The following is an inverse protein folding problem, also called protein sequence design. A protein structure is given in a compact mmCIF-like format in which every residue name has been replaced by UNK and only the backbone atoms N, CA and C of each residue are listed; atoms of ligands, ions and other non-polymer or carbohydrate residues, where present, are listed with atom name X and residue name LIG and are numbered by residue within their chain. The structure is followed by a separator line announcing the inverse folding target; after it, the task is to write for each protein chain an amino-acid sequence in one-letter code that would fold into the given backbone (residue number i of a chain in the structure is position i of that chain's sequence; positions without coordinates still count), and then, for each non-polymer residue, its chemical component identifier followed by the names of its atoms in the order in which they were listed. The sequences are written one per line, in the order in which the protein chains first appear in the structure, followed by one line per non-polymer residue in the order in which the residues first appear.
data_IF_853622514200
#
_entry.id   IF_853622514200
#
_cell.length_a   1.000
_cell.length_b   1.000
_cell.length_c   1.000
_cell.angle_alpha   90.00
_cell.angle_beta   90.00
_cell.angle_gamma   90.00
#
_symmetry.space_group_name_H-M   'P 1'
#
loop_
_entity.id
_entity.type
_entity.pdbx_description
1 polymer ?
#
# COMPACT_ATOMS: atom_id res chain seq x y z
N UNK A 1 26.31 5.33 -16.71
CA UNK A 1 26.75 4.73 -15.18
C UNK A 1 26.25 3.43 -15.16
N UNK A 2 24.91 2.73 -15.26
CA UNK A 2 24.90 1.50 -15.08
C UNK A 2 25.92 0.20 -15.55
N UNK A 3 26.37 0.63 -16.68
CA UNK A 3 28.07 -0.61 -16.63
C UNK A 3 28.63 -0.28 -15.53
N UNK A 4 29.18 0.71 -14.76
CA UNK A 4 29.91 0.75 -14.08
C UNK A 4 29.98 0.01 -12.93
N UNK A 5 29.19 -0.02 -12.50
CA UNK A 5 27.94 -0.95 -11.48
C UNK A 5 28.65 -2.61 -11.65
N UNK A 6 27.53 -2.95 -12.67
CA UNK A 6 27.38 -4.08 -13.21
C UNK A 6 29.19 -4.80 -13.23
N UNK A 7 30.13 -4.12 -13.18
CA UNK A 7 31.36 -5.15 -13.15
C UNK A 7 32.01 -5.21 -11.89
N UNK A 8 31.54 -4.51 -11.13
CA UNK A 8 31.84 -4.53 -9.41
C UNK A 8 31.60 -5.80 -9.08
N UNK A 9 32.78 -6.09 -8.44
CA UNK A 9 32.73 -7.60 -7.94
C UNK A 9 32.52 -7.50 -6.54
N UNK A 10 32.71 -6.24 -5.79
CA UNK A 10 32.50 -5.84 -4.18
C UNK A 10 32.22 -4.40 -4.25
N UNK A 11 30.80 -4.54 -3.71
CA UNK A 11 30.64 -2.91 -3.36
C UNK A 11 31.15 -2.74 -1.90
N UNK A 12 31.73 -1.73 -0.93
CA UNK A 12 31.82 -1.36 0.16
C UNK A 12 30.98 -0.28 0.46
N UNK A 13 30.06 -0.26 1.26
CA UNK A 13 28.78 0.57 1.91
C UNK A 13 29.32 0.99 3.33
N UNK A 14 30.15 2.07 3.28
CA UNK A 14 30.96 2.45 4.59
C UNK A 14 30.18 3.45 5.31
N UNK A 15 29.58 3.07 6.81
CA UNK A 15 28.64 4.05 7.22
C UNK A 15 29.75 5.51 8.16
N UNK A 16 30.95 5.42 8.18
CA UNK A 16 31.61 5.85 8.79
C UNK A 16 31.66 5.31 10.16
N UNK A 17 32.11 6.56 11.52
CA UNK A 17 32.29 6.03 13.03
C UNK A 17 31.55 4.83 13.37
N UNK A 18 31.46 4.14 14.30
CA UNK A 18 30.46 3.54 15.21
C UNK A 18 30.78 4.02 16.69
N UNK A 19 30.18 5.05 17.41
CA UNK A 19 30.92 5.79 18.78
C UNK A 19 29.79 5.27 19.42
N UNK A 20 28.60 4.42 19.78
CA UNK A 20 27.64 3.99 20.46
C UNK A 20 27.56 2.21 20.44
N UNK A 21 28.77 1.54 19.52
CA UNK A 21 28.78 -0.21 19.43
C UNK A 21 27.27 -0.45 18.87
N UNK A 22 26.74 0.47 18.15
CA UNK A 22 25.51 -0.24 17.11
C UNK A 22 26.18 -1.28 16.27
N UNK A 23 27.22 -1.15 15.71
CA UNK A 23 27.50 -1.85 14.27
C UNK A 23 27.34 -3.29 14.93
N UNK A 24 28.10 -3.28 16.23
CA UNK A 24 28.57 -5.12 16.47
C UNK A 24 26.87 -5.49 16.91
N UNK A 25 26.44 -4.65 17.87
CA UNK A 25 24.67 -4.96 18.53
C UNK A 25 23.99 -5.78 17.16
N UNK A 26 23.75 -4.64 15.93
CA UNK A 26 23.06 -4.76 14.74
C UNK A 26 23.80 -5.93 13.75
N UNK A 27 24.85 -6.47 13.99
CA UNK A 27 25.69 -7.87 13.01
C UNK A 27 25.23 -8.69 13.86
N UNK A 28 25.39 -8.82 15.19
CA UNK A 28 24.95 -10.18 16.16
C UNK A 28 23.97 -10.41 15.95
N UNK A 29 22.61 -9.36 15.85
CA UNK A 29 21.17 -9.42 15.39
C UNK A 29 20.95 -9.73 14.49
N UNK A 30 21.14 -9.56 13.45
CA UNK A 30 21.16 -9.92 11.86
C UNK A 30 21.40 -11.58 11.92
N UNK A 31 23.01 -11.73 12.61
CA UNK A 31 23.54 -13.42 12.15
C UNK A 31 22.42 -14.29 12.85
N UNK A 32 22.00 -13.80 14.23
CA UNK A 32 21.50 -14.90 15.26
C UNK A 32 19.98 -15.32 14.75
N UNK A 33 19.41 -13.85 14.44
CA UNK A 33 17.88 -14.12 13.31
C UNK A 33 17.88 -14.64 12.25
N UNK A 34 18.95 -13.84 10.96
CA UNK A 34 19.18 -15.09 10.29
C UNK A 34 19.29 -16.86 10.21
N UNK A 35 20.50 -16.96 11.20
CA UNK A 35 20.50 -18.28 11.59
C UNK A 35 18.94 -18.83 12.30
N UNK A 36 18.77 -18.19 13.12
CA UNK A 36 17.48 -18.94 13.28
C UNK A 36 16.01 -19.00 12.06
N UNK A 37 16.30 -17.64 11.44
CA UNK A 37 14.81 -18.12 10.19
C UNK A 37 15.40 -19.31 9.29
N UNK A 38 16.82 -19.51 8.86
CA UNK A 38 17.49 -20.43 8.19
C UNK A 38 17.46 -21.68 8.68
N UNK A 39 17.55 -21.96 10.04
CA UNK A 39 17.36 -23.49 10.87
C UNK A 39 15.53 -24.23 10.75
N UNK A 40 14.83 -22.80 10.52
CA UNK A 40 13.37 -23.18 11.28
C UNK A 40 12.94 -23.45 9.02
N UNK A 41 13.64 -22.85 8.26
CA UNK A 41 13.40 -22.92 6.73
C UNK A 41 13.71 -24.55 6.67
N UNK A 42 14.62 -25.19 7.18
CA UNK A 42 14.98 -26.64 6.69
C UNK A 42 14.22 -27.19 7.25
N UNK A 43 13.53 -27.12 8.21
CA UNK A 43 12.21 -27.95 8.88
C UNK A 43 10.76 -28.07 8.13
N UNK A 44 11.63 -27.13 6.95
CA UNK A 44 9.98 -26.70 6.49
C UNK A 44 9.85 -27.37 4.62
N UNK A 45 9.25 -28.40 4.22
CA UNK A 45 9.65 -28.85 2.86
C UNK A 45 9.12 -28.07 2.37
N UNK A 46 8.11 -27.09 2.14
CA UNK A 46 7.61 -25.76 1.17
C UNK A 46 7.18 -24.94 2.22
N UNK A 47 8.15 -23.80 2.30
CA UNK A 47 8.81 -22.64 2.81
C UNK A 47 7.22 -21.61 2.55
N UNK A 48 6.54 -21.44 3.03
CA UNK A 48 5.98 -19.82 2.88
C UNK A 48 6.08 -19.58 3.93
N UNK A 49 6.00 -17.62 4.43
CA UNK A 49 5.84 -16.75 5.41
C UNK A 49 4.95 -17.24 5.92
N UNK A 50 3.58 -17.95 6.74
CA UNK A 50 2.96 -18.71 7.25
C UNK A 50 3.29 -20.01 7.94
N UNK A 51 4.57 -20.53 7.15
CA UNK A 51 4.98 -21.88 7.60
C UNK A 51 6.14 -22.04 8.89
N UNK A 52 6.37 -20.42 9.35
CA UNK A 52 7.16 -20.50 10.83
C UNK A 52 6.05 -21.20 11.83
N UNK A 53 6.63 -21.55 12.49
CA UNK A 53 5.55 -21.91 13.77
C UNK A 53 5.83 -21.19 15.05
N UNK A 54 4.24 -21.07 15.38
CA UNK A 54 4.23 -20.26 16.40
C UNK A 54 4.97 -20.40 18.02
N UNK A 55 6.08 -19.86 18.06
CA UNK A 55 6.72 -20.28 19.26
C UNK A 55 6.09 -19.40 20.60
N UNK A 56 5.74 -19.47 21.49
CA UNK A 56 5.50 -19.00 22.61
C UNK A 56 6.48 -17.75 23.07
N UNK A 57 7.69 -18.15 22.84
CA UNK A 57 9.23 -17.51 23.15
C UNK A 57 9.79 -17.13 22.25
N UNK A 58 9.41 -15.97 21.23
CA UNK A 58 10.12 -15.96 20.33
C UNK A 58 11.63 -14.81 20.95
N UNK A 59 13.05 -15.52 20.94
CA UNK A 59 14.16 -14.83 22.19
C UNK A 59 14.05 -13.34 21.41
N UNK A 60 13.54 -12.42 20.17
CA UNK A 60 13.75 -11.68 19.55
C UNK A 60 12.76 -10.42 19.62
N UNK A 61 12.05 -10.88 20.36
CA UNK A 61 10.55 -9.90 20.16
C UNK A 61 10.54 -9.27 20.84
N UNK A 62 11.42 -8.68 22.22
CA UNK A 62 11.46 -7.93 22.99
C UNK A 62 13.45 -7.85 23.16
N UNK A 63 14.07 -7.43 21.92
CA UNK A 63 15.25 -7.62 22.05
C UNK A 63 15.57 -5.75 21.67
N UNK A 64 16.01 -5.75 22.66
CA UNK A 64 17.03 -4.25 22.51
C UNK A 64 18.01 -3.83 21.38
N UNK A 65 18.76 -4.93 20.88
CA UNK A 65 19.57 -4.83 19.57
C UNK A 65 18.36 -4.39 18.77
N UNK A 66 17.42 -4.35 18.27
CA UNK A 66 16.66 -3.75 16.93
C UNK A 66 16.71 -2.56 17.40
N UNK A 67 16.82 -1.62 18.38
CA UNK A 67 17.19 -0.20 18.51
C UNK A 67 18.67 -0.02 17.57
N UNK A 68 19.71 -0.67 17.31
CA UNK A 68 20.87 -0.63 16.58
C UNK A 68 20.38 -0.91 14.99
N UNK A 69 19.96 -1.95 14.56
CA UNK A 69 19.32 -2.27 13.62
C UNK A 69 19.33 -0.96 13.14
N UNK A 70 17.52 -0.26 14.51
CA UNK A 70 16.61 0.44 13.50
C UNK A 70 17.75 1.61 13.21
N UNK A 71 18.69 2.07 14.18
CA UNK A 71 19.84 3.28 13.88
C UNK A 71 20.58 3.03 12.70
N UNK A 72 21.04 1.57 12.48
CA UNK A 72 21.41 1.28 11.05
C UNK A 72 21.15 1.89 10.00
N UNK A 73 19.56 1.35 9.52
CA UNK A 73 18.51 1.91 8.96
C UNK A 73 18.09 3.18 8.61
N UNK A 74 18.33 4.23 9.75
CA UNK A 74 18.31 5.90 9.39
C UNK A 74 19.61 6.06 9.12
N UNK A 75 21.06 5.24 8.97
CA UNK A 75 21.86 5.83 8.26
C UNK A 75 21.99 6.93 6.70
N UNK A 76 22.13 7.38 6.65
CA UNK A 76 22.48 8.96 5.53
C UNK A 76 22.31 7.97 4.17
N UNK A 77 22.77 6.62 3.75
CA UNK A 77 23.19 6.07 2.91
C UNK A 77 21.89 5.28 2.63
N UNK A 78 21.12 4.44 3.62
CA UNK A 78 19.90 4.35 3.39
C UNK A 78 18.65 5.04 2.62
N UNK A 79 19.21 6.50 2.40
CA UNK A 79 17.79 7.30 2.52
C UNK A 79 18.32 7.71 1.02
N UNK A 80 19.36 7.45 0.37
CA UNK A 80 19.93 7.38 -0.98
C UNK A 80 19.19 7.25 -2.75
N UNK A 81 18.73 7.53 -3.29
CA UNK A 81 18.12 6.87 -4.31
C UNK A 81 18.67 6.00 -5.17
N UNK A 82 20.12 6.58 -5.42
CA UNK A 82 21.27 5.70 -6.42
C UNK A 82 21.91 4.83 -5.70
N UNK A 83 21.66 4.75 -4.71
CA UNK A 83 22.68 3.59 -3.91
C UNK A 83 21.37 2.28 -3.88
N UNK A 84 20.63 2.37 -4.47
CA UNK A 84 20.11 1.26 -4.61
C UNK A 84 20.57 0.60 -5.59
N UNK A 85 21.21 1.22 -6.62
CA UNK A 85 22.13 0.61 -8.31
C UNK A 85 23.46 0.28 -7.38
N UNK A 86 24.11 0.94 -6.28
CA UNK A 86 25.28 0.40 -5.85
C UNK A 86 25.21 -0.68 -5.33
N UNK A 87 23.90 -0.99 -4.35
CA UNK A 87 23.84 -2.45 -4.05
C UNK A 87 23.33 -3.38 -4.78
N UNK A 88 22.55 -2.98 -5.46
CA UNK A 88 21.96 -4.40 -6.98
C UNK A 88 22.26 -4.79 -7.57
N UNK A 89 23.14 -3.96 -8.37
CA UNK A 89 24.11 -4.14 -9.55
C UNK A 89 25.08 -5.32 -9.48
N UNK A 90 25.83 -4.76 -7.93
CA UNK A 90 26.83 -5.41 -7.56
C UNK A 90 27.20 -6.94 -7.56
N UNK A 91 28.07 -7.35 -7.66
CA UNK A 91 27.96 -9.37 -7.09
C UNK A 91 27.98 -9.35 -5.57
N UNK A 92 28.57 -8.91 -4.74
CA UNK A 92 28.45 -8.42 -3.49
C UNK A 92 28.48 -7.06 -2.94
N UNK A 93 27.61 -7.14 -2.10
CA UNK A 93 27.61 -5.52 -1.27
C UNK A 93 27.93 -5.82 0.45
N UNK A 94 28.75 -5.24 0.91
CA UNK A 94 29.47 -5.45 2.36
C UNK A 94 29.06 -3.89 3.10
N UNK A 95 28.00 -3.90 3.89
CA UNK A 95 27.99 -2.78 4.57
C UNK A 95 28.75 -2.48 5.75
N UNK A 96 29.43 -1.72 6.17
CA UNK A 96 30.53 -1.54 7.15
C UNK A 96 29.99 -0.50 7.91
N UNK A 97 29.86 -0.80 9.51
CA UNK A 97 29.85 0.56 10.63
C UNK A 97 30.97 0.52 11.56
N UNK A 98 31.42 1.03 11.69
CA UNK A 98 33.38 1.07 12.70
C UNK A 98 33.77 -0.15 12.00
N UNK A 99 33.51 -1.40 13.05
CA UNK A 99 34.63 -2.56 12.70
C UNK A 99 34.05 -3.35 12.65
N UNK A 100 32.56 -3.26 12.25
CA UNK A 100 31.05 -4.36 12.12
C UNK A 100 31.30 -4.72 10.37
N UNK A 101 30.46 -5.69 10.47
CA UNK A 101 29.95 -5.94 8.88
C UNK A 101 28.80 -6.69 9.23
N UNK A 102 27.91 -5.44 8.84
CA UNK A 102 26.19 -5.97 9.12
C UNK A 102 25.43 -6.22 8.46
N UNK A 103 26.07 -6.58 7.19
CA UNK A 103 25.74 -7.02 5.67
C UNK A 103 26.42 -8.14 5.42
N UNK A 104 26.14 -9.04 4.94
CA UNK A 104 26.36 -9.89 3.88
C UNK A 104 25.28 -10.56 2.71
N UNK A 105 25.53 -10.12 1.56
CA UNK A 105 24.37 -11.11 0.40
C UNK A 105 25.27 -11.17 -0.68
N UNK A 106 25.81 -12.84 -0.42
CA UNK A 106 26.04 -13.42 -1.75
C UNK A 106 24.83 -14.31 -2.64
N UNK A 107 23.47 -13.76 -2.49
CA UNK A 107 22.68 -14.15 -3.14
C UNK A 107 21.55 -13.49 -4.31
N UNK A 108 21.42 -13.91 -5.75
CA UNK A 108 20.88 -12.97 -6.48
C UNK A 108 19.45 -12.15 -6.43
N UNK A 109 19.64 -11.16 -6.68
CA UNK A 109 18.76 -10.03 -6.41
C UNK A 109 17.19 -10.26 -6.65
N UNK A 110 16.98 -10.88 -5.88
CA UNK A 110 15.05 -11.08 -6.57
C UNK A 110 14.76 -10.03 -7.37
N UNK A 111 14.25 -9.99 -8.69
CA UNK A 111 13.96 -9.18 -9.86
C UNK A 111 12.42 -9.18 -9.36
N UNK A 112 12.46 -7.35 -9.06
CA UNK A 112 10.67 -7.48 -8.79
C UNK A 112 10.36 -6.58 -9.98
N UNK A 113 8.62 -6.53 -10.09
CA UNK A 113 8.75 -5.44 -10.60
C UNK A 113 9.08 -3.67 -11.52
N UNK A 114 9.22 -3.02 -12.39
CA UNK A 114 9.53 -1.69 -12.07
C UNK A 114 8.62 -0.92 -11.38
N UNK A 115 7.17 -0.94 -11.28
CA UNK A 115 6.26 -0.56 -10.47
C UNK A 115 6.79 -0.56 -9.10
N UNK A 116 7.05 -1.81 -8.98
CA UNK A 116 7.66 -1.98 -7.10
C UNK A 116 8.84 -1.31 -6.84
N UNK A 117 9.98 -1.11 -7.77
CA UNK A 117 10.72 -0.24 -7.79
C UNK A 117 10.49 1.19 -7.29
N UNK A 118 9.73 1.49 -7.72
CA UNK A 118 9.31 2.86 -7.80
C UNK A 118 8.47 3.32 -7.05
N UNK A 119 7.58 2.35 -6.38
CA UNK A 119 6.81 2.32 -4.96
C UNK A 119 7.57 2.55 -4.18
N UNK A 120 8.66 1.60 -3.82
CA UNK A 120 9.51 1.31 -3.09
C UNK A 120 10.58 2.45 -2.65
N UNK A 121 10.94 3.18 -3.96
CA UNK A 121 11.81 4.55 -4.50
C UNK A 121 11.03 5.60 -4.22
N UNK A 122 9.54 5.82 -3.44
CA UNK A 122 9.21 6.93 -3.01
C UNK A 122 9.85 7.79 -1.72
N UNK A 123 10.02 6.67 -1.13
CA UNK A 123 11.33 7.31 0.56
C UNK A 123 12.27 7.74 0.16
N UNK A 124 12.79 7.53 -0.90
CA UNK A 124 14.23 7.78 -1.27
C UNK A 124 14.41 9.21 -1.81
N UNK A 125 15.29 9.84 -1.11
CA UNK A 125 15.66 11.13 -1.27
C UNK A 125 16.24 11.08 -2.95
N UNK A 126 15.93 11.96 -3.72
CA UNK A 126 16.51 12.02 -5.12
C UNK A 126 16.50 13.74 -5.18
N UNK A 127 17.83 14.46 -5.44
CA UNK A 127 18.36 15.63 -5.60
C UNK A 127 17.17 16.78 -7.19
N UNK A 128 16.88 15.05 -7.89
CA UNK A 128 16.21 15.15 -9.41
C UNK A 128 15.09 14.37 -9.48
N UNK A 129 13.73 14.90 -9.30
CA UNK A 129 12.63 14.16 -9.32
C UNK A 129 12.30 12.69 -10.69
N UNK A 130 13.28 13.59 -11.86
CA UNK A 130 13.46 12.39 -13.01
C UNK A 130 13.94 11.60 -12.37
N UNK A 131 15.29 11.25 -11.57
CA UNK A 131 15.93 9.87 -11.41
C UNK A 131 15.42 8.85 -10.40
N UNK A 132 14.30 9.16 -10.11
CA UNK A 132 13.25 8.53 -9.48
C UNK A 132 12.66 7.34 -10.39
N UNK A 133 12.73 7.24 -11.85
CA UNK A 133 12.41 6.66 -13.29
C UNK A 133 13.68 6.18 -13.44
N UNK A 134 14.48 7.30 -13.73
CA UNK A 134 16.16 6.34 -14.75
C UNK A 134 17.09 5.54 -13.19
N UNK A 135 16.48 5.60 -11.86
CA UNK A 135 17.47 4.76 -11.29
C UNK A 135 16.88 3.33 -11.28
N UNK A 136 15.65 3.28 -11.37
CA UNK A 136 14.87 1.66 -11.42
C UNK A 136 14.89 1.09 -12.66
N UNK A 137 14.60 1.85 -13.70
CA UNK A 137 14.53 0.94 -15.62
C UNK A 137 15.11 0.34 -15.59
N UNK A 138 15.98 -0.15 -15.44
CA UNK A 138 16.92 -1.32 -15.90
C UNK A 138 17.35 -2.67 -14.91
N UNK A 139 16.26 -2.32 -14.04
CA UNK A 139 16.28 -3.17 -12.55
C UNK A 139 15.51 -4.25 -12.27
N UNK A 140 14.33 -4.03 -13.37
CA UNK A 140 13.21 -4.91 -13.57
C UNK A 140 13.70 -6.06 -14.65
N UNK A 141 12.07 -7.17 -14.13
CA UNK A 141 12.31 -8.42 -15.08
C UNK A 141 12.51 -8.20 -16.40
N UNK A 142 12.80 -9.02 -16.87
CA UNK A 142 12.83 -9.97 -17.90
C UNK A 142 11.94 -9.28 -19.05
N UNK A 143 10.38 -9.44 -18.58
CA UNK A 143 8.82 -9.52 -19.46
C UNK A 143 9.14 -7.68 -19.44
N UNK A 144 9.65 -7.00 -19.03
CA UNK A 144 9.55 -5.32 -18.69
C UNK A 144 10.45 -4.70 -19.75
N UNK A 145 11.72 -5.68 -20.09
CA UNK A 145 12.92 -5.22 -20.60
C UNK A 145 12.87 -4.48 -22.31
N UNK A 146 11.56 -4.22 -22.76
CA UNK A 146 11.00 -3.99 -23.88
C UNK A 146 10.91 -2.30 -23.38
N UNK A 147 10.40 -2.00 -21.92
CA UNK A 147 10.30 -0.49 -22.02
C UNK A 147 11.53 0.19 -21.75
N UNK A 148 12.09 0.92 -22.72
CA UNK A 148 13.03 1.77 -22.93
C UNK A 148 12.78 3.11 -22.80
N UNK A 149 13.05 3.75 -21.65
CA UNK A 149 12.88 5.51 -21.67
C UNK A 149 14.20 5.67 -21.02
N UNK A 150 14.70 6.11 -22.15
CA UNK A 150 16.18 6.78 -22.47
C UNK A 150 16.03 8.29 -21.49
N UNK A 151 16.84 8.31 -20.36
CA UNK A 151 17.43 9.95 -20.27
C UNK A 151 17.04 11.07 -20.45
N UNK A 152 16.00 12.18 -20.28
CA UNK A 152 15.67 12.99 -21.11
C UNK A 152 15.72 14.03 -20.19
N UNK A 153 16.92 14.31 -19.57
CA UNK A 153 17.23 15.80 -18.71
C UNK A 153 16.60 17.16 -19.31
N UNK A 154 16.03 17.20 -20.11
CA UNK A 154 15.40 18.26 -21.04
C UNK A 154 14.08 18.59 -20.94
N UNK A 155 13.28 17.30 -20.56
CA UNK A 155 11.68 17.57 -20.56
C UNK A 155 11.33 17.58 -18.38
N UNK A 156 10.18 18.27 -18.70
CA UNK A 156 9.40 18.08 -17.17
C UNK A 156 9.24 16.88 -16.42
N UNK A 157 9.68 16.85 -15.00
CA UNK A 157 9.30 15.65 -14.60
C UNK A 157 7.80 14.71 -15.03
N UNK A 158 6.94 15.39 -14.82
CA UNK A 158 5.69 14.73 -15.67
C UNK A 158 5.65 14.78 -16.69
N UNK A 159 6.09 15.35 -17.88
CA UNK A 159 6.45 14.45 -18.93
C UNK A 159 7.34 13.37 -19.11
N UNK A 160 8.52 13.35 -18.36
CA UNK A 160 8.95 12.16 -18.34
C UNK A 160 8.41 11.10 -17.70
N UNK A 161 6.93 11.39 -16.74
CA UNK A 161 6.79 9.99 -16.00
C UNK A 161 5.27 9.56 -17.28
N UNK A 162 4.53 10.78 -17.43
CA UNK A 162 3.54 10.77 -18.85
C UNK A 162 4.14 9.34 -19.63
N UNK A 163 5.47 9.99 -20.50
CA UNK A 163 6.09 9.22 -21.08
C UNK A 163 5.65 7.90 -20.89
N UNK A 164 6.76 7.39 -19.62
CA UNK A 164 6.88 6.07 -19.15
C UNK A 164 5.64 5.40 -18.99
N UNK A 165 4.71 5.96 -18.40
CA UNK A 165 3.76 5.86 -18.08
C UNK A 165 2.81 5.12 -19.69
N UNK A 166 2.86 5.79 -20.53
CA UNK A 166 2.45 5.64 -22.03
C UNK A 166 3.05 4.11 -22.41
N UNK A 167 4.16 4.50 -22.45
CA UNK A 167 4.97 2.79 -22.66
C UNK A 167 4.59 1.71 -22.14
N UNK A 168 5.26 1.77 -20.65
CA UNK A 168 4.66 1.02 -19.79
C UNK A 168 3.05 0.43 -19.66
N UNK A 169 1.37 1.06 -20.54
CA UNK A 169 0.54 0.69 -20.75
C UNK A 169 0.23 0.16 -22.32
N UNK A 170 1.45 1.30 -23.34
CA UNK A 170 1.49 -0.19 -24.52
C UNK A 170 1.82 -1.46 -24.74
N UNK A 171 2.94 -1.79 -23.64
CA UNK A 171 4.28 -2.80 -23.78
C UNK A 171 2.99 -3.97 -23.18
N UNK A 172 2.57 -3.97 -21.72
CA UNK A 172 2.15 -4.16 -20.97
C UNK A 172 0.71 -4.74 -21.02
N UNK A 173 0.18 -3.99 -21.62
CA UNK A 173 -1.21 -4.13 -21.40
C UNK A 173 -2.02 -4.30 -19.92
N UNK A 174 -1.17 -3.72 -19.15
CA UNK A 174 -1.83 -4.10 -17.59
C UNK A 174 -2.26 -2.85 -17.23
N UNK A 175 -3.40 -2.45 -16.39
CA UNK A 175 -3.70 -1.18 -15.59
C UNK A 175 -3.15 -1.36 -13.90
N UNK A 176 -1.90 -1.90 -13.50
CA UNK A 176 -1.68 -2.01 -12.23
C UNK A 176 -0.90 -1.08 -12.20
N UNK A 177 -0.28 -0.13 -13.04
CA UNK A 177 -0.05 0.86 -12.97
C UNK A 177 -0.88 2.31 -12.28
N UNK A 178 -2.33 2.02 -12.51
CA UNK A 178 -3.28 3.17 -11.99
C UNK A 178 -3.28 3.16 -10.46
N UNK A 179 -2.51 1.78 -9.58
CA UNK A 179 -2.89 1.49 -8.34
C UNK A 179 -1.02 1.66 -7.60
N UNK A 180 -0.66 2.65 -8.83
CA UNK A 180 0.24 4.17 -7.92
C UNK A 180 0.34 5.06 -7.61
N UNK A 181 -0.87 5.60 -8.57
CA UNK A 181 -0.98 7.31 -8.69
C UNK A 181 -1.62 8.03 -7.08
N UNK A 182 -0.71 8.77 -7.14
CA UNK A 182 -1.47 9.38 -6.05
C UNK A 182 -1.43 10.99 -6.20
N UNK A 183 -1.96 11.93 -5.97
CA UNK A 183 -2.22 13.17 -6.29
C UNK A 183 -2.65 13.98 -4.88
N UNK A 184 -1.88 15.28 -4.84
CA UNK A 184 -2.26 16.08 -4.49
C UNK A 184 -3.34 17.05 -5.25
N UNK A 185 -3.47 18.59 -4.43
CA UNK A 185 -4.21 19.44 -5.26
C UNK A 185 -3.40 20.15 -6.39
N UNK A 186 -2.27 20.00 -6.01
CA UNK A 186 -1.17 20.69 -7.20
C UNK A 186 -1.14 20.27 -8.43
N UNK A 187 -0.71 18.68 -8.18
CA UNK A 187 -0.73 17.34 -9.38
C UNK A 187 -1.77 17.24 -9.99
N UNK A 188 -3.40 17.39 -9.39
CA UNK A 188 -4.63 17.46 -10.01
C UNK A 188 -4.75 18.94 -10.81
N UNK A 189 -4.38 19.79 -10.43
CA UNK A 189 -4.45 20.95 -11.25
C UNK A 189 -3.23 21.05 -12.64
N UNK A 190 -2.25 20.66 -12.42
CA UNK A 190 -0.99 20.24 -13.45
C UNK A 190 -1.69 20.29 -15.27
N UNK A 191 -1.50 20.67 -15.92
CA UNK A 191 -1.55 20.48 -17.00
C UNK A 191 -1.35 18.28 -17.75
N UNK A 192 -1.18 17.40 -17.02
CA UNK A 192 -1.18 16.46 -17.11
C UNK A 192 -1.95 15.62 -16.86
N UNK A 193 -2.43 14.56 -17.48
CA UNK A 193 -3.64 13.71 -17.56
C UNK A 193 -3.47 13.02 -15.96
N UNK A 194 -4.94 12.70 -15.07
CA UNK A 194 -4.76 11.96 -13.64
C UNK A 194 -4.55 10.58 -14.30
N UNK A 195 -5.05 9.62 -15.17
CA UNK A 195 -3.82 8.46 -15.11
C UNK A 195 -1.96 8.36 -15.35
N UNK A 196 -1.59 9.46 -15.04
CA UNK A 196 0.16 9.37 -14.92
C UNK A 196 0.21 9.48 -13.41
N UNK A 197 1.02 8.52 -12.74
CA UNK A 197 1.56 8.63 -11.51
C UNK A 197 2.63 9.57 -11.46
N UNK A 198 2.50 10.58 -10.51
CA UNK A 198 3.31 11.41 -10.25
C UNK A 198 4.70 10.68 -9.15
N UNK A 199 5.60 9.81 -9.51
CA UNK A 199 6.74 9.41 -8.78
C UNK A 199 7.67 9.93 -7.83
N UNK A 200 7.51 11.55 -7.77
CA UNK A 200 7.98 12.00 -6.56
C UNK A 200 7.21 12.26 -5.39
N UNK A 201 6.32 12.36 -5.50
CA UNK A 201 5.11 11.94 -4.42
C UNK A 201 5.19 11.35 -3.21
N UNK A 202 6.11 11.41 -2.13
CA UNK A 202 6.41 10.78 -0.83
C UNK A 202 5.29 10.44 0.05
N UNK A 203 5.19 8.77 -0.39
CA UNK A 203 3.71 7.99 0.68
C UNK A 203 4.74 7.62 2.07
N UNK A 204 3.97 8.24 2.79
CA UNK A 204 4.60 7.64 4.34
C UNK A 204 3.68 6.25 5.10
N UNK A 205 2.76 5.53 4.25
CA UNK A 205 2.30 4.40 4.66
C UNK A 205 2.92 3.18 4.18
N UNK A 206 2.50 1.99 4.18
CA UNK A 206 2.62 1.00 3.14
C UNK A 206 1.72 1.10 2.32
N UNK A 207 2.21 0.73 0.86
CA UNK A 207 1.43 0.23 -0.24
C UNK A 207 1.31 -1.05 -0.92
N UNK A 208 -0.23 -1.68 0.16
CA UNK A 208 -0.55 -2.95 -0.49
C UNK A 208 -0.82 -2.67 -1.92
N UNK A 209 -0.52 -4.08 -2.75
CA UNK A 209 -1.20 -4.45 -4.25
C UNK A 209 -1.69 -5.58 -3.75
N UNK A 210 -3.05 -6.01 -4.54
CA UNK A 210 -3.88 -7.02 -4.15
C UNK A 210 -3.21 -7.73 -4.98
N UNK A 211 -3.12 -8.95 -5.42
CA UNK A 211 -2.92 -10.05 -6.67
C UNK A 211 -3.96 -10.32 -7.27
N UNK A 212 -5.17 -10.03 -7.20
CA UNK A 212 -5.94 -10.39 -7.98
C UNK A 212 -6.29 -9.26 -8.49
N UNK A 213 -6.66 -9.15 -9.82
CA UNK A 213 -7.15 -8.24 -11.00
C UNK A 213 -8.89 -7.78 -10.80
N UNK A 214 -9.26 -7.13 -10.79
CA UNK A 214 -11.12 -6.71 -10.57
C UNK A 214 -11.63 -6.97 -11.40
N UNK A 215 -12.36 -7.54 -12.18
CA UNK A 215 -12.99 -8.63 -13.46
C UNK A 215 -14.73 -7.83 -13.88
N UNK A 216 -15.23 -7.85 -14.77
CA UNK A 216 -16.36 -8.25 -15.57
C UNK A 216 -17.26 -8.79 -14.87
N UNK A 217 -18.45 -8.83 -15.33
CA UNK A 217 -19.40 -9.72 -14.84
C UNK A 217 -19.14 -11.35 -15.37
N UNK A 218 -18.92 -11.00 -16.50
CA UNK A 218 -18.30 -12.49 -17.03
C UNK A 218 -17.11 -12.89 -16.39
N UNK A 219 -16.05 -12.16 -16.06
CA UNK A 219 -15.00 -12.71 -15.39
C UNK A 219 -13.47 -11.84 -16.45
N UNK A 220 -14.31 -11.36 -17.72
CA UNK A 220 -12.88 -10.60 -17.96
C UNK A 220 -12.19 -9.28 -17.74
N UNK A 221 -10.92 -9.07 -18.18
CA UNK A 221 -10.40 -7.85 -18.14
C UNK A 221 -9.94 -7.42 -19.84
N UNK A 222 -10.24 -6.09 -19.55
CA UNK A 222 -9.64 -5.52 -21.16
C UNK A 222 -8.65 -4.56 -21.37
N UNK A 223 -8.50 -5.07 -22.70
CA UNK A 223 -7.41 -4.38 -22.56
C UNK A 223 -7.70 -2.55 -22.75
N UNK A 224 -5.99 -2.07 -22.32
CA UNK A 224 -5.92 -0.48 -21.93
C UNK A 224 -5.90 0.25 -23.64
N UNK A 225 -6.70 1.34 -23.88
CA UNK A 225 -6.14 2.33 -25.21
C UNK A 225 -6.22 3.02 -25.01
N UNK A 226 -4.63 4.29 -25.38
CA UNK A 226 -4.13 4.59 -25.66
C UNK A 226 -4.90 6.04 -26.43
N UNK A 227 -5.47 7.36 -26.35
CA UNK A 227 -6.13 8.19 -27.24
C UNK A 227 -5.55 9.55 -27.23
N UNK A 228 -4.81 9.62 -28.01
CA UNK A 228 -3.67 10.99 -28.46
C UNK A 228 -2.89 10.92 -27.13
N UNK A 229 -2.43 11.88 -26.56
CA UNK A 229 -1.26 12.39 -25.12
C UNK A 229 -2.15 12.39 -24.28
N UNK A 230 -3.31 12.38 -24.53
CA UNK A 230 -4.13 12.98 -22.85
C UNK A 230 -5.09 11.86 -22.13
N UNK A 231 -6.12 11.02 -23.08
CA UNK A 231 -6.48 9.97 -22.52
C UNK A 231 -6.60 8.43 -22.56
N UNK A 232 -6.62 8.06 -21.80
CA UNK A 232 -6.74 6.74 -21.64
C UNK A 232 -7.74 5.96 -21.07
N UNK A 233 -8.46 5.15 -22.82
CA UNK A 233 -9.64 4.95 -22.04
C UNK A 233 -9.78 3.26 -21.48
N UNK A 234 -10.65 2.86 -20.68
CA UNK A 234 -10.29 1.72 -20.31
C UNK A 234 -11.76 1.25 -20.14
N UNK A 235 -11.75 -0.07 -19.36
CA UNK A 235 -13.60 -0.33 -19.62
C UNK A 235 -13.93 -1.23 -17.48
N UNK A 236 -15.17 -0.37 -17.48
CA UNK A 236 -15.35 -0.74 -15.63
C UNK A 236 -16.73 -0.22 -15.59
N UNK A 237 -17.14 -0.05 -14.49
CA UNK A 237 -18.40 0.15 -13.82
C UNK A 237 -18.16 1.16 -13.22
N UNK A 238 -19.04 2.64 -12.83
CA UNK A 238 -19.34 3.85 -12.28
C UNK A 238 -20.43 3.35 -11.06
N UNK A 239 -20.17 2.83 -9.91
CA UNK A 239 -20.74 2.67 -9.00
C UNK A 239 -21.77 3.58 -8.46
N UNK A 240 -21.50 4.76 -8.07
CA UNK A 240 -22.58 5.35 -6.70
C UNK A 240 -21.31 6.70 -6.81
N UNK A 241 -22.06 7.67 -5.83
CA UNK A 241 -21.14 9.08 -5.48
C UNK A 241 -20.66 8.53 -4.22
N UNK A 242 -19.30 9.54 -3.18
CA UNK A 242 -19.10 9.24 -2.07
C UNK A 242 -20.32 10.35 -1.48
N UNK A 243 -21.05 9.82 -0.37
CA UNK A 243 -21.89 10.80 -0.04
C UNK A 243 -21.40 11.47 1.37
N UNK A 244 -20.78 10.57 2.41
CA UNK A 244 -19.81 11.82 3.25
C UNK A 244 -18.44 10.79 3.28
N UNK A 245 -17.58 11.89 3.47
CA UNK A 245 -15.98 11.78 3.54
C UNK A 245 -15.75 12.37 5.03
N UNK A 246 -14.51 12.14 5.78
CA UNK A 246 -13.78 12.72 6.95
C UNK A 246 -13.31 13.79 6.25
N UNK A 247 -12.55 14.46 7.22
CA UNK A 247 -10.97 14.96 7.42
C UNK A 247 -10.40 13.93 6.65
N UNK A 248 -9.15 14.06 6.19
CA UNK A 248 -7.96 13.23 6.38
C UNK A 248 -7.00 12.92 7.95
N UNK A 249 -6.63 11.23 7.86
CA UNK A 249 -6.21 11.01 8.50
C UNK A 249 -4.68 11.51 8.45
N UNK A 250 -3.99 11.36 10.27
CA UNK A 250 -2.86 12.26 10.25
C UNK A 250 -2.28 10.99 11.90
N UNK A 251 -1.20 10.40 11.77
CA UNK A 251 -1.10 9.30 12.33
C UNK A 251 -0.63 9.48 13.72
N UNK A 252 -0.76 10.91 14.12
CA UNK A 252 -0.19 11.30 15.72
C UNK A 252 -1.74 11.89 16.26
N UNK A 253 -2.81 12.01 15.57
CA UNK A 253 -4.07 12.75 15.06
C UNK A 253 -4.82 11.08 15.76
N UNK A 254 -4.81 10.20 14.91
CA UNK A 254 -5.41 9.12 15.41
C UNK A 254 -5.75 8.42 16.60
N UNK A 255 -6.32 8.94 17.52
CA UNK A 255 -6.80 8.30 18.76
C UNK A 255 -8.32 7.34 19.41
N UNK A 256 -8.11 7.11 20.04
CA UNK A 256 -9.44 6.24 20.39
C UNK A 256 -10.89 6.97 20.12
N UNK A 257 -10.84 8.30 20.85
CA UNK A 257 -11.83 9.18 20.30
C UNK A 257 -11.93 9.98 19.59
N UNK A 258 -10.78 9.90 17.93
CA UNK A 258 -11.04 10.09 16.83
C UNK A 258 -11.63 9.45 16.29
N UNK A 259 -11.40 8.20 16.78
CA UNK A 259 -12.14 7.09 16.08
C UNK A 259 -13.73 6.95 16.06
N UNK A 260 -13.69 6.87 17.99
CA UNK A 260 -15.41 7.06 18.12
C UNK A 260 -16.16 7.66 17.35
N UNK A 261 -15.44 9.66 17.39
CA UNK A 261 -15.85 10.64 16.78
C UNK A 261 -16.21 10.32 15.31
N UNK A 262 -15.74 10.12 14.40
CA UNK A 262 -15.70 9.23 12.75
C UNK A 262 -17.02 8.46 12.98
N UNK A 263 -16.89 7.41 13.94
CA UNK A 263 -17.90 6.45 13.98
C UNK A 263 -19.26 6.85 14.12
N UNK A 264 -19.22 7.75 15.54
CA UNK A 264 -20.46 8.55 15.32
C UNK A 264 -20.83 9.67 14.37
N UNK A 265 -20.24 10.10 13.47
CA UNK A 265 -20.36 10.78 12.35
C UNK A 265 -20.99 10.23 11.91
N UNK A 266 -20.53 9.11 11.07
CA UNK A 266 -21.38 8.54 10.08
C UNK A 266 -22.56 7.39 10.43
N UNK A 267 -22.76 7.25 11.86
CA UNK A 267 -23.80 6.11 11.73
C UNK A 267 -24.99 6.35 11.38
N UNK A 268 -25.64 7.92 11.74
CA UNK A 268 -26.73 8.17 11.20
C UNK A 268 -27.14 8.08 9.78
N UNK A 269 -25.94 8.00 8.83
CA UNK A 269 -26.10 7.58 7.37
C UNK A 269 -26.36 6.09 7.32
N UNK A 270 -25.73 5.72 8.25
CA UNK A 270 -25.84 3.78 8.32
C UNK A 270 -26.82 3.45 8.40
N UNK A 271 -28.16 4.08 7.25
CA UNK A 271 -29.84 3.47 7.70
C UNK A 271 -29.70 2.91 6.65
N UNK A 272 -28.87 2.60 5.60
CA UNK A 272 -28.90 1.51 4.19
C UNK A 272 -28.06 0.20 4.37
N UNK A 273 -26.92 0.51 5.63
CA UNK A 273 -26.32 -0.42 5.85
C UNK A 273 -25.99 -1.57 4.71
N UNK A 274 -25.28 -1.79 4.46
CA UNK A 274 -25.09 -2.94 3.59
C UNK A 274 -24.18 -4.22 4.21
N UNK A 275 -23.99 -4.13 5.40
CA UNK A 275 -23.17 -4.90 6.59
C UNK A 275 -24.55 -5.21 7.71
N UNK A 276 -24.95 -6.89 7.86
CA UNK A 276 -25.61 -6.96 8.87
C UNK A 276 -24.91 -6.15 10.34
N UNK A 277 -26.74 -5.49 10.99
CA UNK A 277 -26.29 -4.60 12.08
C UNK A 277 -25.82 -5.33 13.17
N UNK A 278 -25.60 -6.71 13.23
CA UNK A 278 -25.16 -6.77 14.07
C UNK A 278 -22.72 -7.07 13.88
N UNK A 279 -22.46 -6.38 12.78
CA UNK A 279 -21.10 -6.37 11.95
C UNK A 279 -20.70 -4.96 11.46
N UNK A 280 -21.64 -3.85 11.91
CA UNK A 280 -21.04 -2.53 11.19
C UNK A 280 -19.99 -1.56 11.83
N UNK A 281 -19.93 -1.97 13.19
CA UNK A 281 -18.81 -1.90 13.88
C UNK A 281 -17.46 -3.04 13.53
N UNK A 282 -17.74 -3.98 12.97
CA UNK A 282 -16.61 -4.74 12.80
C UNK A 282 -15.86 -4.36 11.12
N UNK A 283 -17.34 -4.20 10.31
CA UNK A 283 -16.79 -3.26 9.23
C UNK A 283 -16.34 -2.01 9.55
N UNK A 284 -16.10 -1.16 10.57
CA UNK A 284 -15.55 0.03 10.43
C UNK A 284 -14.02 -0.27 10.43
N UNK A 285 -13.62 -1.16 11.72
CA UNK A 285 -12.55 -1.31 11.68
C UNK A 285 -11.94 -2.34 10.47
N UNK A 286 -12.30 -2.90 10.07
CA UNK A 286 -11.89 -4.24 9.19
C UNK A 286 -11.56 -2.63 7.83
N UNK A 287 -12.33 -1.86 7.61
CA UNK A 287 -12.31 -0.93 7.10
C UNK A 287 -11.02 -0.04 7.30
N UNK A 288 -11.00 0.61 8.46
CA UNK A 288 -9.23 1.18 8.86
C UNK A 288 -8.18 0.22 8.64
N UNK A 289 -8.28 -1.36 8.33
CA UNK A 289 -6.99 -1.94 8.54
C UNK A 289 -7.20 -2.43 7.26
N UNK A 290 -8.30 -1.64 6.32
CA UNK A 290 -7.94 -2.31 4.16
C UNK A 290 -8.46 -3.58 4.36
N UNK A 291 -9.09 -4.55 5.15
CA UNK A 291 -9.29 -5.45 5.43
C UNK A 291 -8.08 -6.71 5.34
N UNK A 292 -7.18 -6.18 5.95
CA UNK A 292 -5.61 -6.81 5.95
C UNK A 292 -5.79 -7.54 7.68
N UNK A 293 -5.02 -8.89 7.48
CA UNK A 293 -4.75 -9.47 8.88
C UNK A 293 -3.74 -8.61 9.89
N UNK A 294 -3.60 -8.86 10.88
CA UNK A 294 -2.26 -8.92 11.96
C UNK A 294 -1.99 -10.11 12.43
N UNK A 295 -0.87 -10.42 11.61
CA UNK A 295 -0.65 -11.97 12.02
C UNK A 295 -0.98 -13.01 11.30
N UNK A 296 -1.18 -14.10 12.13
CA UNK A 296 -2.08 -15.44 11.41
C UNK A 296 -3.68 -14.44 11.69
N UNK A 297 -4.55 -15.29 11.18
CA UNK A 297 -5.86 -15.18 11.14
C UNK A 297 -6.41 -15.23 12.44
N UNK A 298 -6.17 -16.05 13.28
CA UNK A 298 -6.71 -16.50 14.72
C UNK A 298 -6.26 -15.77 16.02
N UNK A 299 -5.50 -14.82 15.63
CA UNK A 299 -4.65 -13.93 16.21
C UNK A 299 -4.92 -12.39 15.85
N UNK A 300 -4.87 -12.83 14.71
CA UNK A 300 -5.72 -11.07 14.08
C UNK A 300 -7.37 -10.95 14.64
N UNK A 301 -8.20 -11.84 14.53
CA UNK A 301 -9.11 -11.82 14.80
C UNK A 301 -9.92 -11.64 16.05
N UNK A 302 -8.99 -12.26 17.07
CA UNK A 302 -8.87 -11.71 18.47
C UNK A 302 -8.07 -10.72 18.76
N UNK A 303 -7.28 -10.14 18.41
CA UNK A 303 -7.18 -8.58 18.43
C UNK A 303 -7.46 -7.79 18.11
N UNK A 304 -8.72 -8.06 16.87
CA UNK A 304 -9.61 -6.90 16.45
C UNK A 304 -10.29 -6.90 17.13
N UNK A 305 -11.31 -8.16 17.74
CA UNK A 305 -12.22 -8.31 18.61
C UNK A 305 -12.18 -7.64 20.11
N UNK A 306 -11.27 -7.55 21.17
CA UNK A 306 -10.85 -6.88 22.07
C UNK A 306 -10.92 -5.79 21.70
N UNK A 307 -10.19 -5.15 20.49
CA UNK A 307 -9.95 -3.79 20.23
C UNK A 307 -11.44 -3.32 19.75
N UNK A 308 -12.30 -3.90 19.11
CA UNK A 308 -14.07 -3.38 19.46
C UNK A 308 -14.59 -3.28 20.13
N UNK A 309 -14.29 -4.19 21.45
CA UNK A 309 -15.05 -4.02 22.83
C UNK A 309 -14.36 -2.44 23.59
N UNK A 310 -13.45 -1.78 23.47
CA UNK A 310 -12.94 -0.87 23.97
C UNK A 310 -13.53 0.21 23.22
N UNK A 311 -13.61 0.38 21.93
CA UNK A 311 -14.17 1.32 20.66
C UNK A 311 -15.67 1.33 21.34
N UNK A 312 -16.75 0.38 20.73
CA UNK A 312 -17.78 0.08 21.47
C UNK A 312 -18.07 0.97 23.02
N UNK A 313 -17.08 0.63 23.80
CA UNK A 313 -17.44 1.16 25.11
C UNK A 313 -17.01 2.56 25.08
N UNK A 314 -16.22 3.35 23.94
CA UNK A 314 -15.84 5.01 23.49
C UNK A 314 -16.65 5.43 23.02
N UNK A 315 -17.93 4.57 22.30
CA UNK A 315 -18.60 5.01 21.33
C UNK A 315 -19.77 5.29 22.55
N UNK A 316 -19.82 4.76 23.40
CA UNK A 316 -20.90 4.63 24.55
C UNK A 316 -21.40 5.52 26.01
N UNK A 317 -19.70 6.08 26.14
CA UNK A 317 -19.68 6.49 27.31
C UNK A 317 -19.73 8.06 27.19
N UNK A 318 -20.93 8.29 27.91
CA UNK A 318 -21.21 9.90 27.92
C UNK A 318 -19.88 9.92 28.94
N UNK A 319 -18.47 10.79 28.62
CA UNK A 319 -17.44 10.60 29.01
C UNK A 319 -16.28 10.05 29.29
N UNK A 320 -15.91 9.21 27.65
CA UNK A 320 -14.83 8.53 27.58
C UNK A 320 -13.85 8.08 28.36
N UNK A 321 -14.15 6.96 29.66
CA UNK A 321 -13.44 6.58 30.44
C UNK A 321 -12.81 5.19 29.48
N UNK A 322 -11.88 5.16 29.03
CA UNK A 322 -11.11 4.06 28.43
C UNK A 322 -10.61 3.44 29.74
N UNK A 323 -11.11 1.59 29.41
CA UNK A 323 -10.47 0.43 31.00
C UNK A 323 -8.97 1.04 30.93
N UNK A 324 -9.05 0.82 32.54
CA UNK A 324 -7.27 1.04 32.69
C UNK A 324 -6.72 -0.17 32.55
N UNK A 325 -5.94 -0.10 31.69
CA UNK A 325 -4.62 -1.19 31.35
C UNK A 325 -5.25 -1.41 29.77
N UNK A 326 -3.77 -0.43 28.81
CA UNK A 326 -3.48 -1.08 27.72
C UNK A 326 -3.50 -2.44 27.11
N UNK A 327 -4.13 -3.37 27.31
CA UNK A 327 -3.86 -4.70 26.74
C UNK A 327 -2.85 -4.86 25.55
N UNK A 328 -2.15 -5.29 24.97
CA UNK A 328 -0.96 -5.63 23.95
C UNK A 328 -1.97 -5.53 22.47
N UNK A 329 -2.85 -6.31 22.54
CA UNK A 329 -3.82 -6.74 21.39
C UNK A 329 -4.29 -5.27 21.22
N UNK A 330 -4.85 -4.65 21.88
CA UNK A 330 -5.38 -3.46 21.56
C UNK A 330 -4.65 -2.08 21.00
N UNK A 331 -2.96 -2.17 21.99
CA UNK A 331 -2.20 -1.41 20.84
C UNK A 331 -1.68 -1.59 19.58
N UNK A 332 -1.74 -3.28 19.83
CA UNK A 332 -0.86 -3.46 18.03
C UNK A 332 -2.09 -3.00 17.51
N UNK A 333 -3.53 -3.39 17.31
CA UNK A 333 -4.70 -2.89 16.44
C UNK A 333 -4.53 -1.50 16.47
N UNK A 334 -4.46 -0.75 17.34
CA UNK A 334 -4.25 0.62 16.88
C UNK A 334 -3.43 1.13 16.16
N UNK A 335 -1.98 0.98 16.58
CA UNK A 335 -0.96 1.00 15.22
C UNK A 335 -0.75 1.08 14.03
N UNK A 336 -1.28 -0.82 13.77
CA UNK A 336 -1.71 -1.24 12.45
C UNK A 336 -2.81 0.14 12.06
N UNK A 337 -3.85 0.45 12.43
CA UNK A 337 -4.96 1.64 12.60
C UNK A 337 -4.44 2.62 11.54
N UNK A 338 -3.53 3.26 12.45
CA UNK A 338 -3.25 4.44 12.53
C UNK A 338 -1.80 4.50 10.91
N UNK A 339 -1.24 3.63 11.06
CA UNK A 339 -0.11 2.97 9.72
C UNK A 339 -1.11 3.03 8.75
N UNK A 340 -2.36 2.39 8.17
CA UNK A 340 -2.97 2.43 7.17
C UNK A 340 -4.24 3.43 6.74
N UNK A 341 -4.40 4.15 7.74
CA UNK A 341 -5.60 5.24 7.64
C UNK A 341 -4.49 6.82 7.02
N UNK A 342 -3.51 6.54 7.75
CA UNK A 342 -2.15 7.93 7.23
C UNK A 342 -2.66 8.33 5.49
N UNK A 343 -2.98 9.65 5.39
CA UNK A 343 -3.26 10.29 4.40
C UNK A 343 -4.09 9.91 3.49
N UNK A 344 -5.30 9.17 4.22
CA UNK A 344 -6.33 8.83 3.71
C UNK A 344 -7.44 9.47 4.58
N UNK A 345 -8.89 9.32 3.73
CA UNK A 345 -9.94 10.21 4.72
C UNK A 345 -11.02 8.84 4.83
N UNK A 346 -11.79 8.71 5.75
CA UNK A 346 -12.88 8.15 5.75
C UNK A 346 -14.00 8.02 4.91
N UNK A 347 -14.86 7.15 3.98
CA UNK A 347 -15.99 7.78 3.19
C UNK A 347 -17.16 6.31 3.37
N UNK A 348 -18.31 6.85 2.68
CA UNK A 348 -19.14 6.32 3.15
C UNK A 348 -19.84 6.58 1.63
N UNK A 349 -20.15 5.68 0.88
CA UNK A 349 -21.08 5.93 -0.08
C UNK A 349 -22.34 6.23 -0.06
N UNK A 350 -23.27 6.80 -1.14
CA UNK A 350 -25.08 6.49 -0.72
C UNK A 350 -25.15 5.50 -0.49
N UNK A 351 -25.15 4.56 -0.78
CA UNK A 351 -25.98 3.49 -0.39
C UNK A 351 -25.09 2.66 0.84
N UNK A 352 -24.25 3.54 1.88
CA UNK A 352 -23.60 2.67 2.77
C UNK A 352 -22.55 2.28 2.87
N UNK A 353 -22.05 1.97 1.66
CA UNK A 353 -20.63 1.53 2.14
C UNK A 353 -19.29 2.21 2.30
N UNK A 354 -18.91 1.66 3.07
CA UNK A 354 -17.26 2.21 3.94
C UNK A 354 -16.09 1.86 3.16
N UNK A 355 -15.46 2.99 3.43
CA UNK A 355 -14.46 3.07 2.51
C UNK A 355 -13.22 3.67 2.87
N UNK A 356 -11.71 3.32 2.80
CA UNK A 356 -10.46 5.06 2.87
C UNK A 356 -10.38 5.37 1.36
N UNK A 357 -10.64 6.36 1.15
CA UNK A 357 -10.32 7.00 -0.49
C UNK A 357 -8.96 7.87 0.39
N UNK A 358 -8.09 8.32 -1.18
CA UNK A 358 -6.79 9.29 -0.78
C UNK A 358 -7.81 10.61 -0.62
N UNK A 359 -6.64 11.25 -0.06
CA UNK A 359 -6.54 12.67 0.63
C UNK A 359 -7.27 13.65 -0.04
N UNK A 360 -7.29 14.00 -1.28
CA UNK A 360 -7.70 14.80 -2.63
C UNK A 360 -9.17 14.41 -2.90
N UNK A 361 -9.72 13.64 -2.22
CA UNK A 361 -11.09 13.05 -2.48
C UNK A 361 -12.36 13.84 -1.95
N UNK A 362 -13.53 13.98 -2.40
CA UNK A 362 -14.10 14.65 -1.62
C UNK A 362 -15.66 13.95 -2.29
N UNK A 363 -17.06 14.79 -1.29
CA UNK A 363 -18.27 14.62 -1.10
C UNK A 363 -18.40 14.50 -2.80
N UNK A 364 -19.54 13.66 -3.78
CA UNK A 364 -19.92 13.72 -4.96
C UNK A 364 -18.69 12.84 -6.04
N UNK A 365 -17.21 12.88 -5.94
CA UNK A 365 -17.28 12.12 -6.77
C UNK A 365 -17.10 10.34 -6.62
N UNK A 366 -17.17 9.51 -8.17
CA UNK A 366 -17.52 8.42 -7.36
C UNK A 366 -16.90 6.93 -7.62
N UNK A 367 -16.87 6.51 -6.69
CA UNK A 367 -16.80 5.48 -6.78
C UNK A 367 -16.97 4.21 -7.91
N UNK A 368 -15.63 3.86 -8.61
CA UNK A 368 -15.46 2.80 -9.53
C UNK A 368 -14.98 1.81 -9.74
N UNK A 369 -15.37 0.48 -10.67
CA UNK A 369 -14.54 -0.54 -10.69
C UNK A 369 -14.03 -0.33 -12.12
N UNK A 370 -12.84 -0.20 -11.99
CA UNK A 370 -12.02 -0.21 -13.62
C UNK A 370 -11.45 -1.88 -13.56
N UNK A 371 -11.98 -2.61 -15.12
CA UNK A 371 -11.29 -3.96 -14.69
C UNK A 371 -10.20 -4.02 -15.38
N UNK A 372 -9.10 -5.12 -14.28
CA UNK A 372 -7.55 -5.31 -14.45
C UNK A 372 -7.23 -3.96 -13.32
N UNK A 373 -7.92 -3.67 -12.47
CA UNK A 373 -6.93 -2.80 -11.59
C UNK A 373 -7.29 -4.19 -10.20
N UNK A 374 -6.35 -3.68 -9.26
CA UNK A 374 -6.41 -4.52 -8.18
C UNK A 374 -7.31 -4.07 -7.16
N UNK A 375 -7.49 -3.14 -7.24
CA UNK A 375 -8.45 -2.38 -5.65
C UNK A 375 -9.30 -0.79 -6.74
N UNK A 376 -10.62 -1.13 -6.44
CA UNK A 376 -11.84 0.42 -6.58
C UNK A 376 -11.05 1.53 -6.74
N UNK A 377 -11.60 2.56 -7.08
CA UNK A 377 -11.26 3.78 -7.38
C UNK A 377 -12.16 5.02 -7.07
N UNK A 378 -11.47 6.44 -6.82
CA UNK A 378 -12.64 7.19 -6.88
C UNK A 378 -12.35 7.96 -8.34
N UNK A 379 -13.19 8.42 -8.92
CA UNK A 379 -13.30 9.53 -9.97
C UNK A 379 -14.30 10.61 -9.92
N UNK A 380 -13.73 11.53 -10.18
CA UNK A 380 -13.90 12.89 -10.74
C UNK A 380 -14.52 13.20 -11.73
N UNK A 381 -15.98 13.45 -11.78
CA UNK A 381 -16.60 13.60 -13.43
C UNK A 381 -16.06 14.95 -13.86
N UNK A 382 -15.88 15.07 -14.88
CA UNK A 382 -16.11 16.06 -16.01
C UNK A 382 -17.36 16.61 -16.63
N UNK A 383 -17.15 18.17 -17.20
CA UNK A 383 -18.35 18.31 -18.28
C UNK A 383 -18.72 17.51 -19.07
N UNK A 384 -17.65 16.36 -19.94
CA UNK A 384 -18.06 15.78 -20.68
C UNK A 384 -18.62 14.19 -20.42
N UNK A 385 -19.57 13.71 -20.61
CA UNK A 385 -19.88 12.40 -20.87
C UNK A 385 -19.15 11.58 -20.48
N UNK A 386 -18.83 10.08 -19.75
CA UNK A 386 -18.06 9.31 -19.72
C UNK A 386 -16.20 9.90 -19.56
N UNK A 387 -16.19 11.28 -19.19
CA UNK A 387 -14.85 11.43 -19.16
C UNK A 387 -14.74 11.44 -17.79
N UNK A 388 -13.79 11.54 -16.74
CA UNK A 388 -13.57 11.23 -15.52
C UNK A 388 -11.36 11.75 -15.11
N UNK A 389 -11.46 12.23 -14.37
CA UNK A 389 -10.26 12.65 -13.40
C UNK A 389 -10.19 11.20 -12.37
N UNK A 390 -8.66 10.41 -12.47
CA UNK A 390 -8.67 9.26 -11.75
C UNK A 390 -8.08 10.08 -10.61
N UNK A 391 -8.87 9.79 -9.28
CA UNK A 391 -8.25 10.68 -8.27
C UNK A 391 -7.10 9.91 -7.51
N UNK A 392 -7.74 8.36 -7.61
CA UNK A 392 -7.10 7.75 -6.73
C UNK A 392 -7.37 6.62 -6.70
N UNK A 393 -7.25 4.98 -6.08
CA UNK A 393 -7.58 3.83 -5.49
C UNK A 393 -7.88 4.62 -4.51
N UNK A 394 -9.35 3.20 -4.20
CA UNK A 394 -9.67 2.84 -2.72
C UNK A 394 -9.69 1.96 -2.08
N UNK A 395 -10.05 1.62 -1.01
CA UNK A 395 -10.33 0.30 -0.45
C UNK A 395 -12.23 1.07 -0.25
N UNK A 396 -13.09 -0.17 -0.49
CA UNK A 396 -14.61 0.03 -0.37
C UNK A 396 -14.69 -1.74 0.08
N UNK A 397 -15.16 -0.93 1.29
CA UNK A 397 -15.59 -3.20 2.02
C UNK A 397 -16.25 -3.57 1.00
N UNK A 398 -16.85 -4.84 0.65
CA UNK A 398 -17.78 -5.36 0.27
C UNK A 398 -18.57 -6.09 1.37
N UNK A 399 -19.90 -6.52 1.43
CA UNK A 399 -20.48 -6.46 2.46
C UNK A 399 -20.43 -8.27 2.64
N UNK A 400 -19.31 -9.34 1.90
CA UNK A 400 -19.12 -10.78 2.05
C UNK A 400 -18.40 -10.86 3.22
N UNK A 401 -18.97 -12.02 4.04
CA UNK A 401 -17.74 -12.00 5.10
C UNK A 401 -17.53 -14.01 4.94
N UNK A 402 -16.48 -14.64 5.36
CA UNK A 402 -16.17 -15.90 5.60
C UNK A 402 -15.98 -16.15 7.18
N UNK A 403 -16.36 -17.84 7.49
CA UNK A 403 -16.18 -17.64 8.61
C UNK A 403 -14.64 -18.38 8.45
N UNK A 404 -13.87 -18.30 9.42
CA UNK A 404 -12.33 -18.65 9.76
C UNK A 404 -12.43 -20.57 10.50
N UNK A 405 -11.60 -21.08 10.38
CA UNK A 405 -11.90 -22.47 10.93
C UNK A 405 -11.76 -22.37 12.26
N UNK A 406 -11.55 -21.37 13.28
CA UNK A 406 -12.03 -21.43 14.26
C UNK A 406 -13.17 -20.70 15.33
N UNK A 407 -14.11 -20.57 13.87
CA UNK A 407 -15.90 -20.73 14.03
C UNK A 407 -15.65 -18.48 14.06
N UNK A 408 -14.51 -17.82 13.73
CA UNK A 408 -15.02 -16.10 13.34
C UNK A 408 -15.68 -15.93 12.24
N UNK A 409 -16.27 -15.07 12.08
CA UNK A 409 -16.86 -14.54 11.10
C UNK A 409 -15.40 -13.25 11.09
N UNK A 410 -15.18 -13.19 9.59
CA UNK A 410 -14.04 -11.77 8.61
C UNK A 410 -14.63 -11.25 8.10
N UNK A 411 -14.44 -9.69 7.48
CA UNK A 411 -14.95 -8.67 6.99
C UNK A 411 -13.63 -8.71 6.26
N UNK A 412 -13.29 -9.25 4.76
CA UNK A 412 -11.98 -9.05 4.60
C UNK A 412 -11.98 -8.10 3.32
N UNK A 413 -13.06 -8.37 1.83
CA UNK A 413 -13.08 -8.59 0.87
C UNK A 413 -13.52 -7.00 0.10
N UNK A 414 -12.41 -6.61 -0.46
CA UNK A 414 -12.90 -5.10 -1.31
C UNK A 414 -13.85 -5.75 -2.00
N UNK A 415 -14.97 -4.53 -2.21
CA UNK A 415 -15.82 -4.40 -3.16
C UNK A 415 -15.42 -4.70 -4.79
N UNK A 416 -16.34 -5.69 -5.41
CA UNK A 416 -15.56 -6.01 -6.90
C UNK A 416 -14.85 -6.94 -6.75
N UNK A 417 -14.33 -7.55 -5.91
CA UNK A 417 -12.98 -8.60 -5.93
C UNK A 417 -13.99 -9.81 -6.09
N UNK A 418 -13.37 -11.10 -6.39
CA UNK A 418 -14.03 -11.96 -7.02
C UNK A 418 -15.42 -12.71 -5.84
N UNK A 419 -14.63 -12.45 -4.35
CA UNK A 419 -15.37 -12.89 -3.16
C UNK A 419 -16.33 -11.92 -3.07
N UNK A 420 -16.39 -10.47 -3.73
CA UNK A 420 -17.21 -9.96 -3.24
C UNK A 420 -17.73 -9.10 -4.67
N UNK A 421 -18.56 -9.50 -5.27
CA UNK A 421 -19.13 -9.07 -6.74
C UNK A 421 -20.41 -8.72 -5.97
N UNK A 422 -21.13 -7.99 -5.32
CA UNK A 422 -22.49 -7.24 -4.90
C UNK A 422 -22.68 -6.39 -6.05
N UNK A 423 -22.03 -5.45 -6.50
CA UNK A 423 -22.56 -4.72 -7.61
C UNK A 423 -23.10 -4.89 -9.38
N UNK A 424 -22.60 -6.64 -9.56
CA UNK A 424 -23.47 -7.31 -9.95
C UNK A 424 -24.64 -7.15 -10.37
N UNK A 425 -25.81 -7.51 -9.13
CA UNK A 425 -27.11 -7.30 -8.87
C UNK A 425 -27.29 -6.01 -9.08
N UNK A 426 -26.49 -5.21 -9.08
CA UNK A 426 -27.00 -3.72 -9.11
C UNK A 426 -27.39 -2.93 -10.08
N UNK A 427 -28.00 -2.63 -10.92
CA UNK A 427 -28.68 -1.45 -11.52
C UNK A 427 -27.05 -0.22 -12.55
N UNK A 428 -26.46 -1.16 -12.75
CA UNK A 428 -25.06 -0.44 -13.48
C UNK A 428 -24.45 -1.17 -14.65
N UNK A 429 -24.46 0.05 -15.52
CA UNK A 429 -24.07 -0.51 -16.84
C UNK A 429 -22.53 -0.78 -16.43
N UNK A 430 -21.71 -1.83 -17.30
CA UNK A 430 -20.32 -1.82 -17.83
C UNK A 430 -20.07 -0.66 -19.38
N UNK A 431 -19.52 -0.06 -19.13
CA UNK A 431 -19.13 0.98 -19.63
C UNK A 431 -17.33 1.49 -20.55
N UNK A 432 -17.56 1.89 -21.36
CA UNK A 432 -15.83 2.91 -21.77
C UNK A 432 -15.76 3.74 -20.90
N UNK A 433 -14.72 3.93 -20.06
CA UNK A 433 -14.17 5.03 -19.50
C UNK A 433 -12.84 5.77 -19.66
N UNK A 434 -13.18 7.30 -20.14
CA UNK A 434 -12.05 8.09 -20.70
C UNK A 434 -11.35 8.45 -19.41
N UNK A 435 -10.20 8.22 -18.75
CA UNK A 435 -8.92 9.19 -17.72
C UNK A 435 -8.50 10.17 -18.67
N UNK A 436 -8.61 11.36 -17.77
CA UNK A 436 -8.33 12.17 -18.68
C UNK A 436 -7.60 13.14 -18.17
#
# INVERSE_FOLDING_TARGET
MSKSYQRATLVLICMGEDHEDHGSRAQTLVEEVTSMVEDELEKIHTPTWNSFSHHENVPFVDDTRWESLAALLKQAWFSRGWVVREAALAQQGWAIWGQAQCFMESHEWKKNSVLDYLAAGRRLRMSDPRDRLYAFLNMSTENESQIQVDPKYGDSAPEVYREFASQYIRANKRLTILDHIIHDAQSLQANIPSWVPNWDYRENGPRYVLDDALTSRTGSVYKPALIGRSLLKVRGVILEPVGSITGVFDRPAVTMETLASVWAAIRPYNSANPYSSLYSLRAFISTLTEGRLIGYISTSVQQKMLYLHVLEDACNSSGGRIPEGTDIGTSVVHAFIQEHVEGKNFMLTERGYMGLGPAIAQEGDMCGIIFGCSMPCILRKTEQSNRYRFIGRCFALGNQTYETLDGYTSCVYTLGSTNSKEWVDWDVEEQDIYLC
#
